data_IF_569321513017
#
_entry.id   IF_569321513017
#
_cell.length_a   1.000
_cell.length_b   1.000
_cell.length_c   1.000
_cell.angle_alpha   90.00
_cell.angle_beta   90.00
_cell.angle_gamma   90.00
#
_symmetry.space_group_name_H-M   'P 1'
#
loop_
_entity.id
_entity.type
_entity.pdbx_description
1 polymer ?
#
# COMPACT_ATOMS: atom_id res chain seq x y z
N UNK A 1 -28.18 -3.02 2.31
CA UNK A 1 -26.81 -2.03 2.63
C UNK A 1 -25.48 -3.00 2.28
N UNK A 2 -24.29 -3.28 2.05
CA UNK A 2 -23.81 -2.18 0.26
C UNK A 2 -22.47 -2.96 -0.36
N UNK A 3 -23.37 -3.46 -1.28
CA UNK A 3 -22.09 -4.57 -2.08
C UNK A 3 -21.11 -3.51 -2.96
N UNK A 4 -21.61 -2.14 -3.54
CA UNK A 4 -20.92 -1.12 -3.60
C UNK A 4 -20.14 -0.74 -2.80
N UNK A 5 -19.79 -0.56 -1.77
CA UNK A 5 -19.18 0.22 -0.83
C UNK A 5 -17.98 -0.47 -0.44
N UNK A 6 -18.31 -2.16 -0.60
CA UNK A 6 -17.77 -2.94 -0.10
C UNK A 6 -16.36 -3.19 -1.53
N UNK A 7 -17.59 -3.60 -2.39
CA UNK A 7 -15.90 -3.25 -3.63
C UNK A 7 -15.48 -2.13 -4.12
N UNK A 8 -15.44 -0.60 -4.01
CA UNK A 8 -14.85 0.19 -3.43
C UNK A 8 -13.55 0.19 -2.09
N UNK A 9 -13.94 -1.00 -1.33
CA UNK A 9 -12.61 -0.12 -0.13
C UNK A 9 -11.91 -1.78 -0.40
N UNK A 10 -12.34 -3.12 -1.13
CA UNK A 10 -11.30 -3.80 -1.79
C UNK A 10 -10.72 -3.21 -3.07
N UNK A 11 -11.27 -2.18 -3.90
CA UNK A 11 -10.63 -1.97 -5.02
C UNK A 11 -9.41 -0.68 -4.57
N UNK A 12 -9.83 0.13 -3.17
CA UNK A 12 -8.52 0.84 -2.61
C UNK A 12 -7.71 0.18 -2.50
N UNK A 13 -7.87 -1.11 -1.48
CA UNK A 13 -6.82 -1.80 -0.81
C UNK A 13 -6.43 -2.40 -1.57
N UNK A 14 -6.71 -2.90 -3.03
CA UNK A 14 -6.08 -3.25 -4.43
C UNK A 14 -5.10 -2.17 -5.32
N UNK A 15 -5.28 -0.57 -4.64
CA UNK A 15 -4.65 -0.03 -5.53
C UNK A 15 -3.26 0.20 -6.11
N UNK A 16 -2.46 -0.10 -5.13
CA UNK A 16 -0.74 -0.21 -5.07
C UNK A 16 -0.34 -1.34 -5.64
N UNK A 17 -1.21 -2.68 -6.15
CA UNK A 17 -0.75 -3.11 -6.96
C UNK A 17 -0.60 -3.15 -8.46
N UNK A 18 -2.02 -2.57 -8.87
CA UNK A 18 -2.03 -1.94 -9.71
C UNK A 18 -1.04 -0.97 -10.25
N UNK A 19 -0.79 0.13 -9.51
CA UNK A 19 -0.33 1.42 -9.55
C UNK A 19 0.92 1.62 -9.04
N UNK A 20 2.58 1.28 -9.25
CA UNK A 20 3.57 1.02 -8.74
C UNK A 20 4.02 2.59 -7.91
N UNK A 21 3.42 3.59 -8.58
CA UNK A 21 3.94 4.86 -7.68
C UNK A 21 3.05 5.33 -6.63
N UNK A 22 1.66 4.57 -6.16
CA UNK A 22 1.36 4.14 -4.57
C UNK A 22 1.70 3.45 -3.88
N UNK A 23 3.31 2.83 -4.02
CA UNK A 23 3.95 2.35 -3.29
C UNK A 23 4.81 2.81 -2.34
N UNK A 24 5.11 2.62 -1.18
CA UNK A 24 6.12 3.31 -0.61
C UNK A 24 7.69 2.56 -0.86
N UNK A 25 8.84 3.91 -0.54
CA UNK A 25 10.17 3.48 -0.33
C UNK A 25 10.06 2.76 1.23
N UNK A 26 10.23 1.37 1.10
CA UNK A 26 10.76 0.37 2.53
C UNK A 26 12.33 1.32 3.25
N UNK A 27 12.52 1.51 4.63
CA UNK A 27 13.86 1.34 4.87
C UNK A 27 14.86 0.58 4.07
N UNK A 28 15.81 1.07 4.00
CA UNK A 28 17.22 -0.22 3.75
C UNK A 28 17.30 -1.21 4.54
N UNK A 29 17.42 -0.47 6.15
CA UNK A 29 17.69 -1.47 6.91
C UNK A 29 16.47 -1.88 7.44
N UNK A 30 16.76 -3.28 7.85
CA UNK A 30 15.57 -3.66 8.55
C UNK A 30 15.85 -4.27 9.75
N UNK A 31 14.87 -3.99 10.30
CA UNK A 31 14.55 -4.07 12.34
C UNK A 31 13.94 -5.06 11.91
N UNK A 32 13.08 -5.81 13.00
CA UNK A 32 12.37 -6.83 13.75
C UNK A 32 11.10 -7.05 13.14
N UNK A 33 10.64 -5.23 13.20
CA UNK A 33 8.98 -5.32 12.91
C UNK A 33 9.18 -5.82 11.04
N UNK A 34 10.19 -4.84 10.14
CA UNK A 34 10.49 -5.04 8.78
C UNK A 34 10.14 -6.28 8.49
N UNK A 35 11.08 -6.99 9.35
CA UNK A 35 11.76 -8.66 9.04
C UNK A 35 10.78 -9.59 9.38
N UNK A 36 9.70 -9.33 9.73
CA UNK A 36 8.58 -10.19 10.55
C UNK A 36 7.92 -10.04 9.55
N UNK A 37 6.85 -8.33 9.12
CA UNK A 37 6.37 -8.68 7.68
C UNK A 37 7.25 -8.87 6.54
N UNK A 38 7.93 -9.00 6.06
CA UNK A 38 9.24 -9.33 4.92
C UNK A 38 8.84 -10.90 5.12
N UNK A 39 9.21 -11.30 6.31
CA UNK A 39 9.11 -12.96 6.52
C UNK A 39 7.48 -13.37 6.00
N UNK A 40 6.78 -13.27 6.51
CA UNK A 40 5.36 -13.38 6.38
C UNK A 40 4.72 -13.44 5.31
N UNK A 41 5.11 -12.26 4.17
CA UNK A 41 4.90 -12.00 3.15
C UNK A 41 5.28 -13.14 2.21
N UNK A 42 6.84 -13.21 2.43
CA UNK A 42 7.17 -14.69 1.51
C UNK A 42 7.01 -16.09 2.02
N UNK A 43 6.24 -16.43 3.03
CA UNK A 43 6.16 -17.55 3.79
C UNK A 43 4.16 -17.66 3.38
N UNK A 44 3.47 -16.63 2.71
CA UNK A 44 2.28 -16.32 2.91
C UNK A 44 1.40 -16.40 4.15
N UNK A 45 2.22 -15.90 5.12
CA UNK A 45 1.59 -16.00 6.46
C UNK A 45 0.40 -14.76 6.82
N UNK A 46 -0.52 -14.93 6.15
CA UNK A 46 -1.64 -13.46 6.20
C UNK A 46 -1.82 -13.09 8.07
N UNK A 47 -1.70 -13.83 8.81
CA UNK A 47 -1.41 -13.95 10.47
C UNK A 47 -0.75 -13.35 10.58
N UNK A 48 0.32 -13.10 10.23
CA UNK A 48 1.68 -12.84 10.29
C UNK A 48 1.93 -11.31 9.49
N UNK A 49 1.51 -11.10 9.03
CA UNK A 49 1.16 -9.66 7.96
C UNK A 49 0.03 -8.94 8.52
N UNK A 50 -0.93 -9.22 9.04
CA UNK A 50 -1.93 -8.54 9.79
C UNK A 50 -1.30 -8.23 11.25
N UNK A 51 -0.31 -8.85 12.07
CA UNK A 51 0.00 -8.54 13.21
C UNK A 51 1.26 -7.53 13.03
N UNK A 52 2.02 -7.72 11.94
CA UNK A 52 3.16 -7.00 11.39
C UNK A 52 2.91 -5.22 11.08
N UNK A 53 2.32 -5.58 9.86
CA UNK A 53 2.00 -4.39 9.47
C UNK A 53 1.44 -3.17 9.73
N UNK A 54 0.98 -3.29 10.67
CA UNK A 54 0.69 -1.94 11.31
C UNK A 54 1.76 -0.78 12.20
N UNK A 55 2.42 -1.99 12.61
CA UNK A 55 3.35 -1.17 13.42
C UNK A 55 4.64 -0.70 12.06
N UNK A 56 4.86 -1.34 11.15
CA UNK A 56 5.46 -0.46 10.01
C UNK A 56 5.30 0.49 9.09
N UNK A 57 3.49 0.30 9.47
CA UNK A 57 3.06 1.65 8.34
C UNK A 57 2.55 2.61 9.04
N UNK A 58 2.64 2.84 10.24
CA UNK A 58 2.99 3.94 11.31
C UNK A 58 4.07 4.64 10.92
N UNK A 59 5.17 4.07 10.44
CA UNK A 59 6.35 5.05 9.82
C UNK A 59 5.84 5.86 8.75
N UNK A 60 5.00 5.53 8.06
CA UNK A 60 4.63 6.39 6.52
C UNK A 60 3.06 7.21 6.84
N UNK A 61 2.42 7.27 8.10
CA UNK A 61 1.75 8.20 8.69
C UNK A 61 1.84 9.80 8.86
N UNK A 62 2.84 10.02 7.78
CA UNK A 62 3.12 11.59 8.26
C UNK A 62 3.04 12.25 7.10
N UNK A 63 2.62 13.35 7.64
CA UNK A 63 2.02 14.49 6.29
C UNK A 63 2.81 14.30 5.16
N UNK A 64 3.96 14.36 4.64
CA UNK A 64 4.77 14.19 3.36
C UNK A 64 4.40 13.21 2.78
N UNK A 65 4.25 11.85 3.41
CA UNK A 65 4.35 10.65 2.38
C UNK A 65 2.59 11.07 2.27
N UNK A 66 1.75 11.16 3.25
CA UNK A 66 0.06 10.98 2.70
C UNK A 66 0.01 12.28 1.31
N UNK A 67 0.51 13.08 1.49
CA UNK A 67 0.50 14.32 0.47
C UNK A 67 1.39 13.77 -0.86
N UNK A 68 2.27 12.83 -0.60
CA UNK A 68 2.88 12.78 -1.81
C UNK A 68 1.91 11.30 -2.69
N UNK A 69 1.39 10.67 -2.11
CA UNK A 69 0.25 9.59 -2.29
C UNK A 69 -1.07 9.98 -2.65
N UNK A 70 -1.89 11.21 -2.20
CA UNK A 70 -2.60 12.16 -2.32
C UNK A 70 -1.91 12.82 -4.01
N UNK A 71 -1.17 13.17 -4.46
CA UNK A 71 -0.80 13.69 -5.64
C UNK A 71 -0.65 12.38 -7.05
N UNK A 72 -0.20 11.78 -6.43
CA UNK A 72 -0.34 10.40 -7.36
C UNK A 72 -1.98 9.86 -7.58
N UNK A 73 -2.41 9.47 -6.61
CA UNK A 73 -4.17 9.22 -6.99
C UNK A 73 -5.02 10.22 -7.95
N UNK A 74 -4.24 11.44 -7.61
CA UNK A 74 -5.01 12.94 -8.17
C UNK A 74 -4.16 12.58 -9.82
N UNK A 75 -2.68 11.92 -10.27
CA UNK A 75 -2.67 11.92 -11.25
C UNK A 75 -3.24 10.74 -11.72
N UNK A 76 -3.38 9.82 -11.35
CA UNK A 76 -3.80 8.50 -11.53
C UNK A 76 -5.38 9.00 -11.99
N UNK A 77 -6.43 9.61 -10.92
CA UNK A 77 -7.11 9.97 -11.60
C UNK A 77 -7.28 11.03 -13.02
N UNK A 78 -6.83 12.07 -13.30
CA UNK A 78 -6.28 12.58 -14.34
C UNK A 78 -6.06 12.22 -15.63
N UNK A 79 -4.95 11.09 -15.31
CA UNK A 79 -4.69 10.03 -16.66
C UNK A 79 -5.94 8.87 -17.13
N UNK A 80 -6.85 8.87 -16.02
CA UNK A 80 -8.13 8.00 -16.39
C UNK A 80 -7.60 6.87 -15.67
N UNK A 81 -6.55 6.47 -15.55
CA UNK A 81 -6.37 4.92 -14.41
C UNK A 81 -7.29 4.99 -13.39
N UNK A 82 -7.78 5.60 -13.03
CA UNK A 82 -8.73 5.41 -11.40
C UNK A 82 -10.18 6.42 -12.20
N UNK A 83 -11.26 6.04 -11.18
CA UNK A 83 -12.47 6.77 -11.26
C UNK A 83 -12.47 7.51 -10.56
N UNK A 84 -13.37 8.83 -11.12
CA UNK A 84 -13.55 9.73 -9.65
C UNK A 84 -13.85 10.28 -8.03
N UNK A 85 -14.44 8.87 -8.36
CA UNK A 85 -15.20 8.36 -7.25
C UNK A 85 -14.16 8.04 -5.83
N UNK A 86 -13.37 6.43 -6.59
CA UNK A 86 -12.01 6.06 -6.01
C UNK A 86 -11.24 6.98 -5.82
N UNK A 87 -10.85 7.97 -6.83
CA UNK A 87 -9.58 8.74 -6.19
C UNK A 87 -10.02 9.62 -5.19
N UNK A 88 -11.28 10.10 -4.91
CA UNK A 88 -11.65 11.05 -3.88
C UNK A 88 -11.74 9.87 -2.43
N UNK A 89 -12.35 8.66 -2.69
CA UNK A 89 -12.35 7.48 -1.55
C UNK A 89 -10.65 7.90 -1.27
N UNK A 90 -10.11 7.67 -1.55
CA UNK A 90 -8.74 7.32 -1.38
C UNK A 90 -7.71 8.49 -0.83
N UNK A 91 -8.42 9.67 -1.55
CA UNK A 91 -7.96 11.13 -0.85
C UNK A 91 -9.06 11.54 0.48
N UNK A 92 -9.68 10.75 0.79
CA UNK A 92 -10.58 10.71 2.25
C UNK A 92 -9.97 9.97 2.95
N UNK A 93 -9.74 8.53 3.09
CA UNK A 93 -8.62 7.85 3.46
C UNK A 93 -6.97 8.26 3.96
N UNK A 94 -6.58 8.88 2.88
CA UNK A 94 -5.10 9.36 3.31
C UNK A 94 -4.99 10.89 4.21
N UNK A 95 -6.22 11.60 4.14
CA UNK A 95 -6.53 12.58 4.77
C UNK A 95 -6.75 12.02 6.93
N UNK A 96 -7.08 10.90 7.02
CA UNK A 96 -6.96 10.13 8.19
C UNK A 96 -5.57 10.45 8.60
N UNK A 97 -5.42 10.88 10.27
CA UNK A 97 -4.01 10.79 10.66
C UNK A 97 -3.26 9.47 10.86
N UNK A 98 -4.14 8.55 11.50
CA UNK A 98 -3.38 7.60 12.10
C UNK A 98 -3.98 6.23 11.48
N UNK A 99 -4.76 6.49 10.49
CA UNK A 99 -4.74 5.15 10.01
C UNK A 99 -5.53 5.27 8.44
N UNK A 100 -4.89 4.58 7.63
CA UNK A 100 -5.12 4.76 6.24
C UNK A 100 -4.91 3.36 5.42
N UNK A 101 -6.05 2.87 4.83
CA UNK A 101 -6.13 1.66 4.27
C UNK A 101 -5.34 1.59 3.02
N UNK A 102 -5.19 2.67 2.20
CA UNK A 102 -4.10 3.32 1.40
C UNK A 102 -2.68 2.89 1.93
N UNK A 103 -2.31 4.00 2.98
CA UNK A 103 -0.96 3.42 3.69
C UNK A 103 -0.70 2.40 3.92
N UNK A 104 -1.44 1.36 4.42
CA UNK A 104 -0.90 0.27 4.50
C UNK A 104 -1.04 -0.92 3.55
N UNK A 105 -1.62 -0.81 2.72
CA UNK A 105 -1.93 -1.32 1.19
C UNK A 105 -0.26 -1.27 0.48
N UNK A 106 0.18 0.86 0.35
CA UNK A 106 1.17 1.02 -0.19
C UNK A 106 2.45 -0.11 0.79
N UNK A 107 2.49 -0.24 1.76
CA UNK A 107 3.34 -0.64 2.51
C UNK A 107 3.46 -2.44 2.32
N UNK A 108 2.13 -2.85 2.29
CA UNK A 108 2.57 -4.21 2.04
C UNK A 108 2.48 -4.65 0.61
N UNK A 109 2.15 -3.57 -0.29
CA UNK A 109 2.70 -4.24 -1.70
C UNK A 109 4.45 -3.47 -1.95
N UNK A 110 5.24 -2.51 -1.59
CA UNK A 110 6.37 -2.72 -1.12
C UNK A 110 7.08 -4.15 -0.38
N UNK A 111 6.36 -4.32 0.62
CA UNK A 111 7.00 -5.49 1.48
C UNK A 111 7.00 -7.07 0.65
N UNK A 112 5.69 -6.91 0.20
CA UNK A 112 5.69 -8.17 -1.45
C UNK A 112 6.95 -7.82 -2.25
N UNK A 113 6.94 -6.82 -2.93
CA UNK A 113 8.10 -6.96 -3.51
C UNK A 113 9.53 -7.04 -3.14
N UNK A 114 10.23 -6.51 -2.00
CA UNK A 114 11.10 -6.97 -1.82
C UNK A 114 11.29 -8.19 -1.22
N UNK A 115 10.47 -8.67 -0.90
CA UNK A 115 9.74 -10.13 -0.36
C UNK A 115 9.84 -11.14 -1.69
N UNK A 116 10.28 -10.69 -2.89
CA UNK A 116 10.14 -11.35 -4.51
C UNK A 116 9.19 -11.97 -5.06
N UNK A 117 7.52 -11.75 -3.59
CA UNK A 117 6.46 -12.28 -3.98
C UNK A 117 5.50 -11.08 -5.11
N UNK A 118 6.25 -10.13 -5.12
CA UNK A 118 5.52 -9.53 -6.36
C UNK A 118 6.31 -8.78 -7.12
N UNK A 119 5.61 -8.31 -8.45
CA UNK A 119 6.88 -7.83 -9.52
C UNK A 119 7.28 -6.56 -8.89
N UNK A 120 8.56 -5.88 -9.12
CA UNK A 120 8.89 -4.40 -9.34
C UNK A 120 8.26 -3.39 -10.18
N UNK A 121 8.25 -2.41 -9.95
CA UNK A 121 7.50 -1.41 -11.52
C UNK A 121 8.54 -1.84 -12.73
N UNK A 122 9.50 -2.96 -13.09
CA UNK A 122 9.57 -3.32 -14.27
C UNK A 122 9.65 -4.05 -14.89
N UNK A 123 8.34 -5.24 -13.74
CA UNK A 123 7.55 -6.25 -14.06
C UNK A 123 8.44 -7.66 -13.55
N UNK A 124 9.67 -7.24 -12.82
CA UNK A 124 10.89 -8.26 -12.65
C UNK A 124 10.47 -8.66 -11.23
N UNK A 125 10.53 -10.00 -10.80
CA UNK A 125 10.67 -10.74 -9.21
C UNK A 125 12.37 -10.35 -8.82
N UNK A 126 12.31 -9.85 -7.32
CA UNK A 126 13.22 -10.09 -6.91
C UNK A 126 14.00 -11.55 -6.66
N UNK A 127 14.74 -12.13 -6.96
CA UNK A 127 15.12 -13.37 -6.32
C UNK A 127 15.95 -13.25 -5.17
N UNK A 128 15.51 -13.76 -3.88
CA UNK A 128 15.75 -13.71 -2.36
C UNK A 128 16.28 -15.36 -2.10
#
# INVERSE_FOLDING_TARGET
MSGLAQDYLDELVELPKSSPELTVELPKLVDLELEALLHSCATGDEQGIDEALPGVARRFHHVGERARLAREVLRLRDGGDIGRFLAALAVLDLSRKDSSALVESAVLQAARVRAGVAPTTSGLLIAS
#
